data_IF_072302970564
#
_entry.id   IF_072302970564
#
_cell.length_a   1.000
_cell.length_b   1.000
_cell.length_c   1.000
_cell.angle_alpha   90.00
_cell.angle_beta   90.00
_cell.angle_gamma   90.00
#
_symmetry.space_group_name_H-M   'P 1'
#
loop_
_entity.id
_entity.type
_entity.pdbx_description
1 polymer ?
#
# COMPACT_ATOMS: atom_id res chain seq x y z
N UNK A 1 -0.92 2.05 16.39
CA UNK A 1 0.50 1.16 17.02
C UNK A 1 1.26 1.96 18.31
N UNK A 2 1.77 3.30 18.31
CA UNK A 2 2.28 3.79 19.46
C UNK A 2 3.81 4.04 19.15
N UNK A 3 4.30 3.84 18.06
CA UNK A 3 6.03 3.56 18.04
C UNK A 3 5.91 4.96 17.40
N UNK A 4 7.20 4.97 17.49
CA UNK A 4 8.18 6.53 16.44
C UNK A 4 7.74 6.28 15.34
N UNK A 5 8.20 7.76 14.59
CA UNK A 5 8.78 7.66 13.30
C UNK A 5 10.09 6.55 12.65
N UNK A 6 11.07 6.67 13.87
CA UNK A 6 12.42 5.58 14.13
C UNK A 6 11.83 4.46 14.21
N UNK A 7 11.34 4.14 14.38
CA UNK A 7 10.83 2.24 14.59
C UNK A 7 10.23 2.24 13.12
N UNK A 8 9.43 2.56 12.47
CA UNK A 8 9.26 2.46 11.05
C UNK A 8 9.94 2.79 9.63
N UNK A 9 11.38 3.79 10.38
CA UNK A 9 11.87 3.84 9.18
C UNK A 9 13.14 3.01 8.88
N UNK A 10 13.77 2.59 10.40
CA UNK A 10 15.22 1.99 10.54
C UNK A 10 14.72 0.80 10.89
N UNK A 11 14.35 0.21 12.14
CA UNK A 11 13.92 -0.74 12.97
C UNK A 11 12.98 -1.77 12.23
N UNK A 12 12.04 -1.17 11.88
CA UNK A 12 11.59 -2.46 11.02
C UNK A 12 11.70 -3.01 9.76
N UNK A 13 12.35 -2.13 9.26
CA UNK A 13 12.74 -2.75 8.00
C UNK A 13 14.19 -3.88 8.28
N UNK A 14 15.11 -3.07 9.56
CA UNK A 14 15.81 -3.92 9.42
C UNK A 14 15.52 -5.53 10.14
N UNK A 15 14.26 -5.42 11.31
CA UNK A 15 13.60 -6.51 11.62
C UNK A 15 13.37 -7.82 10.46
N UNK A 16 12.66 -7.04 9.49
CA UNK A 16 12.49 -7.56 7.98
C UNK A 16 13.78 -8.23 7.28
N UNK A 17 14.48 -7.84 7.20
CA UNK A 17 15.71 -8.16 6.53
C UNK A 17 16.52 -9.34 7.47
N UNK A 18 16.42 -9.19 8.82
CA UNK A 18 16.98 -10.21 9.69
C UNK A 18 16.15 -11.53 9.42
N UNK A 19 14.62 -11.39 9.71
CA UNK A 19 13.79 -12.49 9.63
C UNK A 19 14.04 -13.13 8.38
N UNK A 20 13.93 -12.64 6.86
CA UNK A 20 14.36 -12.88 5.70
C UNK A 20 15.44 -13.94 5.62
N UNK A 21 16.68 -13.06 6.09
CA UNK A 21 17.77 -13.49 6.39
C UNK A 21 17.66 -15.58 7.37
N UNK A 22 16.93 -15.11 8.19
CA UNK A 22 16.97 -16.14 8.95
C UNK A 22 15.76 -17.28 8.52
N UNK A 23 14.76 -17.03 7.67
CA UNK A 23 13.96 -17.87 6.72
C UNK A 23 14.73 -18.38 5.43
N UNK A 24 15.47 -17.97 4.93
CA UNK A 24 16.82 -18.52 4.21
C UNK A 24 17.42 -19.49 4.53
N UNK A 25 18.07 -18.79 6.17
CA UNK A 25 18.70 -20.02 6.67
C UNK A 25 18.31 -21.18 6.88
N UNK A 26 17.00 -21.26 7.88
CA UNK A 26 15.94 -22.50 7.61
C UNK A 26 16.08 -23.25 6.89
N UNK A 27 15.27 -22.40 5.17
CA UNK A 27 15.14 -23.47 3.98
C UNK A 27 16.75 -24.15 4.00
N UNK A 28 17.91 -23.26 3.94
CA UNK A 28 18.97 -24.14 3.32
C UNK A 28 18.99 -24.81 4.58
N UNK A 29 19.09 -24.65 5.76
CA UNK A 29 18.97 -25.93 6.53
C UNK A 29 18.44 -27.18 6.75
N UNK A 30 17.25 -26.87 6.22
CA UNK A 30 16.24 -27.81 5.81
C UNK A 30 16.29 -28.80 4.42
N UNK A 31 16.52 -28.28 3.18
CA UNK A 31 17.28 -28.77 2.21
C UNK A 31 18.70 -29.86 2.67
N UNK A 32 19.58 -28.83 3.18
CA UNK A 32 20.75 -29.86 3.64
C UNK A 32 20.16 -30.79 4.18
N UNK A 33 20.02 -30.98 4.89
CA UNK A 33 19.28 -31.94 6.42
C UNK A 33 18.55 -33.02 5.55
N UNK A 34 18.05 -32.66 4.78
CA UNK A 34 16.64 -33.58 3.48
C UNK A 34 18.20 -34.31 2.92
N UNK A 35 18.80 -33.46 1.97
CA UNK A 35 19.70 -33.83 1.24
C UNK A 35 20.30 -34.84 1.61
N UNK A 36 21.46 -34.86 3.03
CA UNK A 36 22.24 -35.38 3.96
C UNK A 36 21.48 -37.03 4.32
N UNK A 37 20.13 -36.73 4.87
CA UNK A 37 19.90 -37.92 4.77
C UNK A 37 19.46 -39.04 4.10
N UNK A 38 18.75 -38.54 2.20
CA UNK A 38 18.64 -38.87 1.49
C UNK A 38 19.99 -39.73 1.15
N UNK A 39 20.91 -38.97 1.03
CA UNK A 39 22.43 -39.60 0.58
C UNK A 39 23.13 -40.46 1.16
N UNK A 40 22.46 -40.41 2.94
CA UNK A 40 23.66 -41.07 3.63
C UNK A 40 23.12 -42.91 3.89
N UNK A 41 21.40 -42.79 3.20
CA UNK A 41 20.85 -43.96 3.82
C UNK A 41 19.91 -43.74 5.39
N UNK A 42 20.02 -42.91 5.71
CA UNK A 42 19.51 -41.86 7.26
C UNK A 42 18.25 -42.25 7.37
N UNK A 43 17.67 -41.66 8.80
CA UNK A 43 15.95 -41.32 8.97
C UNK A 43 16.21 -40.34 8.02
N UNK A 44 15.09 -39.92 7.58
CA UNK A 44 14.92 -38.51 6.89
C UNK A 44 14.80 -37.25 7.96
N UNK A 45 14.20 -38.14 9.14
CA UNK A 45 14.00 -36.96 10.53
C UNK A 45 14.81 -37.00 11.16
N UNK A 46 16.03 -36.11 10.90
CA UNK A 46 16.69 -35.37 11.79
C UNK A 46 16.33 -34.20 12.77
N UNK A 47 17.27 -34.44 13.95
CA UNK A 47 17.31 -33.15 15.31
C UNK A 47 17.74 -31.61 14.55
N UNK A 48 18.26 -31.97 13.19
CA UNK A 48 18.58 -30.81 12.25
C UNK A 48 17.30 -30.45 11.89
N UNK A 49 17.10 -31.56 10.96
CA UNK A 49 15.70 -30.74 10.27
C UNK A 49 14.74 -30.52 10.95
N UNK A 50 14.58 -31.25 12.17
CA UNK A 50 13.31 -30.42 13.20
C UNK A 50 13.94 -28.74 13.59
N UNK A 51 14.87 -28.72 14.10
CA UNK A 51 15.46 -27.17 14.82
C UNK A 51 14.98 -26.28 13.15
N UNK A 52 15.22 -26.98 12.18
CA UNK A 52 15.37 -25.67 10.65
C UNK A 52 14.02 -25.45 10.38
N UNK A 53 12.88 -26.48 10.68
CA UNK A 53 11.23 -26.27 10.27
C UNK A 53 10.76 -25.47 11.17
N UNK A 54 11.69 -25.62 12.50
CA UNK A 54 10.75 -25.14 13.57
C UNK A 54 11.14 -23.14 13.41
N UNK A 55 12.02 -23.15 13.13
CA UNK A 55 12.77 -22.18 12.72
C UNK A 55 12.48 -21.07 11.58
N UNK A 56 11.66 -22.03 10.69
CA UNK A 56 11.40 -21.47 9.39
C UNK A 56 10.05 -21.31 10.18
N UNK A 57 8.68 -21.86 10.88
CA UNK A 57 7.77 -21.99 11.03
C UNK A 57 7.66 -20.68 12.22
N UNK A 58 8.55 -20.39 13.05
CA UNK A 58 8.34 -19.23 13.79
C UNK A 58 8.98 -17.95 13.38
N UNK A 59 9.76 -18.11 12.45
CA UNK A 59 10.29 -16.73 11.53
C UNK A 59 9.11 -16.32 10.52
N UNK A 60 8.35 -17.29 9.79
CA UNK A 60 7.26 -17.05 9.28
C UNK A 60 6.14 -16.05 10.01
N UNK A 61 5.50 -17.10 11.09
CA UNK A 61 4.44 -16.22 11.94
C UNK A 61 4.76 -14.81 12.36
N UNK A 62 6.62 -14.81 12.62
CA UNK A 62 6.52 -13.43 13.11
C UNK A 62 6.95 -12.40 12.21
N UNK A 63 6.86 -12.61 10.66
CA UNK A 63 6.76 -11.82 9.46
C UNK A 63 5.55 -11.85 9.18
N UNK A 64 4.34 -12.66 9.50
CA UNK A 64 3.19 -12.49 9.38
C UNK A 64 2.37 -11.44 10.60
N UNK A 65 3.51 -11.81 11.31
CA UNK A 65 2.89 -10.68 13.09
C UNK A 65 3.44 -9.11 12.60
N UNK A 66 4.79 -9.23 11.55
CA UNK A 66 4.76 -7.55 11.51
C UNK A 66 3.69 -6.83 10.30
N UNK A 67 2.96 -8.19 9.69
CA UNK A 67 2.36 -7.50 8.45
C UNK A 67 1.48 -6.69 8.41
N UNK A 68 1.39 -6.42 9.86
CA UNK A 68 0.48 -5.19 10.38
C UNK A 68 1.14 -3.80 10.55
N UNK A 69 1.99 -3.65 10.67
CA UNK A 69 2.31 -2.01 9.97
C UNK A 69 1.98 -1.85 8.78
N UNK A 70 2.07 -2.96 7.79
CA UNK A 70 2.31 -2.83 6.80
C UNK A 70 1.09 -1.88 6.28
N UNK A 71 -0.51 -2.10 7.01
CA UNK A 71 -1.59 -1.49 6.88
C UNK A 71 -1.58 -0.26 7.22
N UNK A 72 -0.16 0.45 7.88
CA UNK A 72 -0.22 1.73 7.67
C UNK A 72 0.19 2.54 5.93
N UNK A 73 0.48 1.94 5.24
CA UNK A 73 0.86 2.02 4.12
C UNK A 73 0.50 1.31 2.54
N UNK A 74 -0.45 0.83 3.39
CA UNK A 74 -1.60 0.05 2.19
C UNK A 74 -2.18 1.28 1.55
N UNK A 75 -2.41 1.38 0.35
CA UNK A 75 -3.39 2.24 -0.41
C UNK A 75 -4.56 1.75 -0.78
N UNK A 76 -5.30 2.09 -0.02
CA UNK A 76 -7.26 1.67 -0.03
C UNK A 76 -7.74 2.61 -1.35
N UNK A 77 -7.19 3.22 -2.15
CA UNK A 77 -7.82 3.81 -3.41
C UNK A 77 -7.22 4.05 -4.42
N UNK A 78 -7.97 3.45 -5.33
CA UNK A 78 -7.77 3.13 -7.29
C UNK A 78 -6.51 4.56 -7.36
N UNK A 79 -6.92 5.34 -7.18
CA UNK A 79 -6.18 6.80 -7.12
C UNK A 79 -5.24 7.22 -6.03
N UNK A 80 -4.28 6.44 -5.19
CA UNK A 80 -3.87 6.17 -4.40
C UNK A 80 -4.12 8.37 -2.99
N UNK A 81 -5.24 8.17 -3.44
CA UNK A 81 -5.93 9.48 -2.56
C UNK A 81 -5.91 9.12 -1.03
N UNK A 82 -6.44 7.45 -0.78
CA UNK A 82 -6.15 6.86 0.56
C UNK A 82 -5.12 6.71 0.81
N UNK A 83 -4.43 7.05 1.48
CA UNK A 83 -3.06 5.90 2.20
C UNK A 83 -3.05 5.30 3.84
N UNK A 84 -2.85 4.04 4.11
CA UNK A 84 -3.27 3.83 5.47
C UNK A 84 -4.16 3.06 6.02
N UNK A 85 -4.45 2.31 7.15
CA UNK A 85 -5.33 1.78 7.14
C UNK A 85 -6.62 2.48 7.71
N UNK A 86 -7.74 1.32 6.63
CA UNK A 86 -8.92 2.03 6.39
C UNK A 86 -10.05 1.28 7.91
N UNK A 87 -11.13 1.67 7.85
CA UNK A 87 -12.27 0.93 8.54
C UNK A 87 -12.42 -0.90 8.57
N UNK A 88 -12.06 -1.36 7.00
CA UNK A 88 -11.83 -2.96 7.08
C UNK A 88 -10.73 -3.34 8.01
N UNK A 89 -9.72 -2.41 8.01
CA UNK A 89 -8.88 -2.79 8.28
C UNK A 89 -8.41 -3.01 9.94
N UNK A 90 -9.31 -1.97 10.40
CA UNK A 90 -9.22 -2.18 11.97
C UNK A 90 -10.54 -2.27 12.90
N UNK A 91 -11.77 -1.80 12.01
CA UNK A 91 -13.09 -2.19 12.63
C UNK A 91 -13.56 -3.71 12.85
N UNK A 92 -14.14 -3.80 13.71
CA UNK A 92 -15.05 -5.12 14.40
C UNK A 92 -14.19 -6.25 14.38
N UNK A 93 -14.40 -7.83 14.40
CA UNK A 93 -13.89 -8.78 14.71
C UNK A 93 -13.26 -9.17 13.20
N UNK A 94 -14.10 -9.49 12.28
CA UNK A 94 -13.90 -9.41 11.07
C UNK A 94 -13.23 -8.69 10.45
N UNK A 95 -11.93 -8.15 11.14
CA UNK A 95 -10.95 -7.10 10.26
C UNK A 95 -9.56 -7.63 9.57
N UNK A 96 -8.96 -6.79 8.56
CA UNK A 96 -7.69 -7.55 8.27
C UNK A 96 -6.69 -7.73 9.26
N UNK A 97 -6.58 -6.55 10.34
CA UNK A 97 -6.08 -6.80 11.22
C UNK A 97 -5.58 -8.04 12.05
N UNK A 98 -7.65 -8.12 12.61
CA UNK A 98 -7.55 -9.52 13.20
C UNK A 98 -7.09 -10.52 12.44
N UNK A 99 -7.31 -10.94 10.86
CA UNK A 99 -6.77 -11.65 10.37
C UNK A 99 -5.55 -12.24 10.54
N UNK A 100 -4.87 -11.52 10.40
CA UNK A 100 -3.53 -11.31 10.49
C UNK A 100 -2.99 -11.92 12.37
N UNK A 101 -3.31 -11.14 13.19
CA UNK A 101 -3.49 -12.27 14.28
C UNK A 101 -4.11 -13.81 14.32
N UNK A 102 -4.96 -13.91 13.88
CA UNK A 102 -5.43 -15.14 13.54
C UNK A 102 -4.83 -16.29 12.81
N UNK A 103 -4.20 -15.60 11.45
CA UNK A 103 -3.04 -15.98 10.96
C UNK A 103 -2.00 -16.56 11.39
N UNK A 104 -1.31 -16.27 12.65
CA UNK A 104 -0.22 -15.95 13.66
C UNK A 104 -0.46 -17.15 14.43
N UNK A 105 -1.87 -17.05 14.90
CA UNK A 105 -2.20 -18.06 16.28
C UNK A 105 -2.21 -19.63 15.11
N UNK A 106 -2.81 -19.60 13.86
CA UNK A 106 -2.98 -20.80 12.94
C UNK A 106 -1.81 -21.32 12.47
N UNK A 107 -0.19 -20.08 12.55
CA UNK A 107 0.69 -20.32 12.15
C UNK A 107 1.48 -21.06 13.50
N UNK A 108 1.50 -20.72 14.40
CA UNK A 108 2.07 -21.28 15.31
C UNK A 108 1.45 -22.16 15.91
N UNK A 109 0.17 -22.30 15.22
CA UNK A 109 -0.45 -24.09 15.84
C UNK A 109 -0.23 -25.02 14.66
N UNK A 110 0.73 -25.05 13.53
CA UNK A 110 0.52 -25.67 12.68
C UNK A 110 2.33 -26.21 13.20
N UNK A 111 2.84 -25.09 13.56
CA UNK A 111 4.39 -25.29 13.84
C UNK A 111 4.33 -26.09 15.34
N UNK A 112 3.42 -26.37 16.09
CA UNK A 112 3.38 -27.29 17.33
C UNK A 112 2.66 -28.77 16.56
N UNK A 113 2.17 -28.10 15.80
CA UNK A 113 1.22 -29.94 15.32
C UNK A 113 2.09 -30.82 14.13
N UNK A 114 2.72 -29.84 13.80
CA UNK A 114 4.35 -30.56 12.60
C UNK A 114 5.81 -30.52 13.81
N UNK A 115 5.53 -29.89 14.31
CA UNK A 115 7.15 -30.69 15.53
C UNK A 115 6.54 -31.41 16.03
N UNK A 116 5.34 -32.04 16.78
CA UNK A 116 5.19 -32.91 17.59
C UNK A 116 4.53 -34.32 16.57
N UNK A 117 4.76 -34.05 15.69
CA UNK A 117 4.41 -35.08 14.92
C UNK A 117 5.96 -35.78 14.39
N UNK A 118 6.87 -34.62 14.03
CA UNK A 118 8.21 -34.66 13.65
C UNK A 118 8.93 -35.82 15.07
N UNK A 119 8.63 -34.68 16.15
CA UNK A 119 9.23 -35.71 17.38
C UNK A 119 9.09 -36.85 17.34
N UNK A 120 7.22 -37.54 17.38
CA UNK A 120 6.91 -39.27 17.71
C UNK A 120 7.51 -39.48 16.67
N UNK A 121 7.86 -39.04 15.26
CA UNK A 121 8.14 -40.00 14.20
C UNK A 121 9.74 -40.27 14.56
N UNK A 122 10.55 -38.89 15.08
CA UNK A 122 11.65 -39.22 15.48
C UNK A 122 12.13 -40.13 16.51
N UNK A 123 11.49 -41.07 17.83
CA UNK A 123 11.15 -41.57 18.50
C UNK A 123 10.92 -42.65 17.92
N UNK A 124 10.19 -42.91 16.72
CA UNK A 124 10.51 -44.57 16.02
C UNK A 124 8.59 -44.60 16.62
N UNK A 125 8.13 -43.55 16.94
CA UNK A 125 6.32 -44.03 17.79
C UNK A 125 5.83 -43.40 16.10
N UNK A 126 4.54 -44.42 16.33
CA UNK A 126 3.55 -43.92 15.64
C UNK A 126 2.92 -42.47 15.16
N UNK A 127 3.29 -41.63 14.53
CA UNK A 127 2.48 -40.65 14.16
C UNK A 127 1.02 -40.70 14.22
N UNK A 128 0.15 -40.09 15.18
CA UNK A 128 -0.88 -40.31 15.05
C UNK A 128 -1.83 -39.76 14.41
N UNK A 129 -2.88 -40.94 13.52
CA UNK A 129 -3.81 -39.92 12.19
C UNK A 129 -4.66 -38.71 12.78
N UNK A 130 -4.64 -38.70 14.26
CA UNK A 130 -5.72 -37.04 14.53
C UNK A 130 -4.76 -35.73 14.45
N UNK A 131 -3.59 -36.36 14.31
CA UNK A 131 -2.66 -34.78 13.87
C UNK A 131 -2.74 -34.26 12.75
N UNK A 132 -2.97 -35.12 11.41
CA UNK A 132 -3.59 -34.42 10.10
C UNK A 132 -4.68 -34.16 10.06
N UNK A 133 -5.91 -34.01 10.37
CA UNK A 133 -7.19 -33.52 10.31
C UNK A 133 -6.71 -32.31 11.14
N UNK A 134 -5.87 -32.23 12.56
CA UNK A 134 -5.98 -30.94 13.42
C UNK A 134 -5.29 -30.00 12.41
N UNK A 135 -4.55 -30.31 11.89
CA UNK A 135 -3.30 -29.69 11.02
C UNK A 135 -4.58 -29.07 9.85
N UNK A 136 -4.97 -30.09 9.21
CA UNK A 136 -5.84 -29.34 8.21
C UNK A 136 -7.31 -28.64 8.41
N UNK A 137 -7.42 -28.77 9.57
CA UNK A 137 -8.62 -27.82 10.41
C UNK A 137 -8.16 -26.30 10.70
N UNK A 138 -6.61 -26.12 11.33
CA UNK A 138 -6.73 -25.25 11.31
C UNK A 138 -6.31 -24.26 10.17
N UNK A 139 -5.75 -24.53 8.80
CA UNK A 139 -5.99 -24.36 7.18
C UNK A 139 -7.25 -23.75 6.72
N UNK A 140 -8.17 -24.63 7.26
CA UNK A 140 -9.49 -24.53 6.51
C UNK A 140 -10.09 -22.99 7.27
N UNK A 141 -9.87 -23.02 9.10
CA UNK A 141 -10.27 -22.21 10.15
C UNK A 141 -9.68 -20.82 9.24
N UNK A 142 -8.79 -20.55 8.87
CA UNK A 142 -7.85 -19.76 8.80
C UNK A 142 -8.35 -19.11 7.42
N UNK A 143 -8.57 -19.55 6.20
CA UNK A 143 -9.39 -19.64 5.12
C UNK A 143 -10.62 -19.29 5.34
N UNK A 144 -11.70 -19.82 6.01
CA UNK A 144 -13.02 -19.49 6.25
C UNK A 144 -12.89 -18.29 7.13
N UNK A 145 -11.73 -18.18 7.93
CA UNK A 145 -11.72 -16.59 8.42
C UNK A 145 -11.41 -15.82 6.75
N UNK A 146 -10.68 -15.70 6.56
CA UNK A 146 -9.82 -14.50 5.08
C UNK A 146 -11.46 -14.78 4.58
N UNK A 147 -12.10 -15.67 4.52
CA UNK A 147 -13.50 -15.67 2.96
C UNK A 147 -14.42 -14.71 4.13
N UNK A 148 -14.47 -14.51 5.45
CA UNK A 148 -15.92 -13.74 5.73
C UNK A 148 -14.90 -12.67 5.78
N UNK A 149 -13.56 -11.94 6.25
CA UNK A 149 -13.30 -10.93 6.06
C UNK A 149 -13.63 -10.37 4.38
N UNK A 150 -13.10 -11.09 3.69
CA UNK A 150 -13.45 -10.56 2.12
C UNK A 150 -14.90 -10.54 2.09
N UNK A 151 -15.95 -11.15 2.48
CA UNK A 151 -17.35 -11.29 2.20
C UNK A 151 -17.91 -10.05 2.97
N UNK A 152 -17.48 -9.63 4.09
CA UNK A 152 -17.94 -8.19 4.90
C UNK A 152 -17.35 -6.89 4.13
N UNK A 153 -16.57 -7.22 3.59
CA UNK A 153 -15.64 -6.00 2.72
C UNK A 153 -16.81 -5.34 1.24
N UNK A 154 -17.45 -6.64 0.37
CA UNK A 154 -18.04 -6.59 -0.44
C UNK A 154 -19.90 -6.31 -0.36
N UNK A 155 -19.85 -7.04 0.70
CA UNK A 155 -21.24 -6.87 1.22
C UNK A 155 -21.82 -5.92 2.33
N UNK A 156 -20.54 -5.37 3.09
CA UNK A 156 -21.06 -4.57 4.08
C UNK A 156 -20.39 -2.89 3.98
N UNK A 157 -18.80 -2.75 3.88
CA UNK A 157 -18.17 -2.05 3.67
C UNK A 157 -18.43 -1.16 2.43
N UNK A 158 -18.25 -1.84 1.02
CA UNK A 158 -18.09 -0.97 -0.07
C UNK A 158 -19.48 -0.59 -0.03
N UNK A 159 -20.54 -0.94 -0.41
CA UNK A 159 -22.10 -0.43 -0.36
C UNK A 159 -22.17 0.82 0.90
N UNK A 160 -21.64 0.89 1.86
CA UNK A 160 -21.89 1.95 2.72
C UNK A 160 -20.47 2.94 3.13
N UNK A 161 -19.35 2.81 2.04
CA UNK A 161 -18.20 3.28 1.59
C UNK A 161 -18.40 4.77 2.01
N UNK A 162 -18.82 5.67 2.04
CA UNK A 162 -18.85 7.01 2.09
C UNK A 162 -19.63 7.22 3.38
N UNK A 163 -20.27 6.42 3.94
CA UNK A 163 -20.45 6.29 5.29
C UNK A 163 -19.37 6.18 6.81
N UNK A 164 -18.93 5.01 6.40
CA UNK A 164 -17.99 4.23 7.10
C UNK A 164 -16.85 4.70 7.37
N UNK A 165 -16.36 5.24 6.05
CA UNK A 165 -15.01 5.71 5.80
C UNK A 165 -14.86 7.39 6.70
N UNK A 166 -15.72 7.68 6.68
CA UNK A 166 -15.81 9.53 7.40
C UNK A 166 -14.95 9.78 8.20
N UNK A 167 -14.71 8.87 9.62
CA UNK A 167 -13.54 8.87 10.45
C UNK A 167 -12.24 8.66 9.63
N UNK A 168 -11.63 7.79 9.18
CA UNK A 168 -10.43 7.70 8.49
C UNK A 168 -10.29 8.49 7.67
N UNK A 169 -11.23 9.41 6.49
CA UNK A 169 -11.13 10.49 5.61
C UNK A 169 -10.66 11.80 6.32
N UNK A 170 -11.46 11.92 7.77
CA UNK A 170 -11.25 12.90 8.69
C UNK A 170 -9.79 13.07 8.99
N UNK A 171 -9.36 11.51 9.56
CA UNK A 171 -8.11 11.85 10.62
C UNK A 171 -6.97 12.24 9.14
N UNK A 172 -6.93 11.85 7.86
CA UNK A 172 -5.95 11.57 6.60
C UNK A 172 -5.89 12.98 6.30
N UNK A 173 -7.22 14.11 6.40
CA UNK A 173 -7.29 15.31 5.71
C UNK A 173 -6.53 15.98 6.98
N UNK A 174 -7.12 15.91 8.32
CA UNK A 174 -5.83 16.51 9.51
C UNK A 174 -4.59 16.48 9.32
N UNK A 175 -3.88 14.92 9.32
CA UNK A 175 -2.70 14.63 9.19
C UNK A 175 -1.97 14.92 7.68
N UNK A 176 -3.08 14.90 6.73
CA UNK A 176 -2.39 16.59 5.35
C UNK A 176 -1.93 17.61 5.54
N UNK A 177 -3.33 18.50 6.10
CA UNK A 177 -3.40 19.54 7.03
C UNK A 177 -2.62 20.13 7.55
N UNK A 178 -2.14 19.25 8.33
CA UNK A 178 -0.81 19.54 9.50
C UNK A 178 -0.07 19.39 8.68
N UNK A 179 1.22 18.22 7.78
CA UNK A 179 2.07 18.23 7.70
C UNK A 179 2.07 19.03 6.24
N UNK A 180 1.10 20.05 5.63
CA UNK A 180 1.76 20.73 4.72
C UNK A 180 1.51 22.12 5.35
N UNK A 181 0.98 22.24 6.45
CA UNK A 181 0.89 23.47 7.40
C UNK A 181 0.14 24.22 6.86
N UNK A 182 -1.44 23.77 6.26
CA UNK A 182 -2.53 24.54 5.72
C UNK A 182 -3.44 25.03 6.49
N UNK A 183 -3.00 24.53 8.07
CA UNK A 183 -3.81 25.44 9.04
C UNK A 183 -3.63 26.57 9.26
N UNK A 184 -2.60 27.26 8.58
CA UNK A 184 -1.80 28.49 8.29
C UNK A 184 -2.63 29.46 6.99
N UNK A 185 -3.72 28.70 6.52
CA UNK A 185 -4.17 29.21 5.36
C UNK A 185 -5.24 30.31 5.99
N UNK A 186 -5.53 31.48 5.42
CA UNK A 186 -6.50 32.50 6.01
C UNK A 186 -7.70 31.87 4.87
N UNK A 187 -8.99 31.57 5.18
CA UNK A 187 -9.98 31.03 4.36
C UNK A 187 -10.69 32.37 4.22
N UNK A 188 -10.72 32.68 2.90
CA UNK A 188 -11.72 34.04 2.82
C UNK A 188 -13.01 33.67 1.90
N UNK A 189 -14.13 33.96 2.83
CA UNK A 189 -15.25 33.45 1.60
C UNK A 189 -14.87 34.35 0.16
N UNK A 190 -14.91 33.55 -0.63
CA UNK A 190 -15.07 34.47 -1.96
C UNK A 190 -16.87 34.69 -2.60
N UNK A 191 -16.98 35.88 -2.42
CA UNK A 191 -18.47 36.05 -3.06
C UNK A 191 -18.33 36.82 -4.06
N UNK A 192 -19.66 36.25 -5.31
CA UNK A 192 -19.08 36.62 -6.94
C UNK A 192 -19.29 37.71 -7.12
N UNK A 193 -18.96 38.59 -7.68
CA UNK A 193 -19.49 40.20 -7.88
C UNK A 193 -21.05 40.25 -8.39
N UNK A 194 -22.16 40.71 -7.97
CA UNK A 194 -23.45 40.72 -8.89
C UNK A 194 -23.52 41.15 -10.03
N UNK A 195 -22.70 42.13 -10.18
CA UNK A 195 -22.71 42.82 -11.95
C UNK A 195 -21.77 42.02 -12.35
N UNK A 196 -21.84 42.21 -13.73
CA UNK A 196 -20.36 41.26 -14.58
C UNK A 196 -19.68 41.96 -14.65
N UNK A 197 -18.21 41.48 -14.87
CA UNK A 197 -17.19 42.32 -14.77
C UNK A 197 -16.84 43.28 -16.07
N UNK A 198 -16.41 44.48 -16.29
CA UNK A 198 -16.20 45.25 -17.85
C UNK A 198 -15.63 44.30 -18.42
N UNK A 199 -15.84 44.16 -19.74
CA UNK A 199 -14.66 43.52 -20.79
C UNK A 199 -13.50 44.11 -20.49
N UNK A 200 -13.07 45.25 -20.49
CA UNK A 200 -12.19 46.01 -20.04
C UNK A 200 -11.19 45.84 -19.41
N UNK A 201 -11.87 45.35 -17.85
CA UNK A 201 -10.74 44.93 -16.97
C UNK A 201 -10.77 43.38 -16.76
N UNK A 202 -11.52 42.71 -17.44
CA UNK A 202 -11.19 41.29 -18.20
C UNK A 202 -9.88 41.17 -19.06
N UNK A 203 -10.40 42.27 -19.93
CA UNK A 203 -8.72 41.87 -20.79
C UNK A 203 -7.57 42.28 -20.01
N UNK A 204 -7.36 43.40 -19.42
CA UNK A 204 -6.72 43.90 -18.65
C UNK A 204 -6.23 43.07 -17.43
N UNK A 205 -7.23 41.77 -16.88
CA UNK A 205 -6.46 41.10 -15.74
C UNK A 205 -5.11 39.71 -16.66
N UNK A 206 -4.38 40.02 -15.62
CA UNK A 206 -3.17 38.98 -16.12
C UNK A 206 -3.15 37.88 -15.59
N UNK A 207 -4.26 37.77 -15.04
CA UNK A 207 -4.92 36.00 -15.13
C UNK A 207 -5.16 35.09 -15.88
N UNK A 208 -6.54 36.01 -17.11
CA UNK A 208 -6.94 36.01 -18.31
C UNK A 208 -5.80 36.14 -18.99
N UNK A 209 -4.70 36.54 -19.45
CA UNK A 209 -3.66 37.01 -20.45
C UNK A 209 -2.56 36.29 -20.13
N UNK A 210 -2.63 35.01 -18.64
CA UNK A 210 -1.63 33.97 -18.73
C UNK A 210 -2.55 32.66 -18.33
N UNK A 211 -3.63 32.95 -18.29
CA UNK A 211 -4.54 31.45 -18.79
C UNK A 211 -4.22 30.56 -20.12
N UNK A 212 -4.13 29.60 -20.04
CA UNK A 212 -3.29 28.79 -21.23
C UNK A 212 -4.41 28.19 -22.18
N UNK A 213 -4.32 28.42 -23.46
CA UNK A 213 -5.26 29.10 -24.44
C UNK A 213 -5.65 27.29 -24.48
N UNK A 214 -5.13 26.67 -24.44
CA UNK A 214 -4.92 24.96 -24.85
C UNK A 214 -4.90 24.39 -22.99
N UNK A 215 -6.71 23.09 -23.06
CA UNK A 215 -6.41 22.82 -21.62
C UNK A 215 -5.29 22.35 -21.13
N UNK A 216 -4.70 21.89 -20.29
CA UNK A 216 -3.70 20.87 -19.89
C UNK A 216 -4.25 19.27 -20.30
N UNK A 217 -5.40 19.00 -20.19
CA UNK A 217 -5.90 17.56 -20.49
C UNK A 217 -6.02 17.11 -21.53
N UNK A 218 -6.28 18.18 -22.56
CA UNK A 218 -5.86 18.19 -24.08
C UNK A 218 -4.72 17.00 -24.37
N UNK A 219 -5.19 15.99 -24.62
CA UNK A 219 -3.98 14.86 -25.18
C UNK A 219 -3.91 15.18 -26.74
N UNK A 220 -5.34 15.37 -27.29
CA UNK A 220 -5.25 15.68 -28.88
C UNK A 220 -6.18 17.06 -29.33
N UNK A 221 -6.14 17.42 -29.94
CA UNK A 221 -7.06 18.58 -30.64
C UNK A 221 -8.02 18.10 -31.67
N UNK A 222 -8.10 16.27 -32.17
CA UNK A 222 -8.60 15.82 -32.35
C UNK A 222 -10.37 15.49 -31.90
N UNK A 223 -10.00 14.87 -30.34
CA UNK A 223 -11.23 14.97 -29.84
C UNK A 223 -11.92 16.36 -28.90
N UNK A 224 -12.93 16.26 -29.15
CA UNK A 224 -13.84 17.46 -27.99
C UNK A 224 -13.97 16.70 -26.70
N UNK A 225 -13.62 17.48 -25.83
CA UNK A 225 -13.67 16.47 -24.49
C UNK A 225 -15.15 16.72 -24.05
N UNK A 226 -15.65 15.22 -23.58
CA UNK A 226 -17.41 14.94 -23.78
C UNK A 226 -17.35 15.03 -21.73
N UNK A 227 -18.28 15.07 -21.71
CA UNK A 227 -18.61 15.36 -20.11
C UNK A 227 -18.09 14.06 -19.31
N UNK A 228 -17.82 12.64 -19.69
CA UNK A 228 -17.27 11.97 -19.34
C UNK A 228 -15.71 12.14 -19.01
N UNK A 229 -14.91 12.88 -20.06
CA UNK A 229 -13.90 12.76 -19.87
C UNK A 229 -13.66 13.63 -18.50
N UNK A 230 -14.61 14.81 -18.63
CA UNK A 230 -14.42 15.48 -17.17
C UNK A 230 -14.06 14.74 -15.71
N UNK A 231 -15.02 13.49 -15.95
CA UNK A 231 -15.48 12.48 -14.80
C UNK A 231 -13.89 11.63 -14.47
N UNK A 232 -13.42 11.17 -16.20
CA UNK A 232 -12.03 10.28 -15.94
C UNK A 232 -10.99 11.17 -15.49
N UNK A 233 -11.23 12.72 -15.72
CA UNK A 233 -9.99 13.28 -14.82
C UNK A 233 -10.12 12.38 -13.74
N UNK A 234 -8.98 11.48 -13.38
CA UNK A 234 -8.61 11.33 -12.07
C UNK A 234 -7.82 13.08 -12.02
N UNK A 235 -7.94 13.31 -10.65
CA UNK A 235 -7.09 14.13 -9.90
C UNK A 235 -6.31 13.60 -9.98
N UNK A 236 -5.54 13.27 -11.01
CA UNK A 236 -3.79 12.58 -10.88
C UNK A 236 -3.12 13.60 -10.05
N UNK A 237 -3.01 12.77 -9.32
CA UNK A 237 -1.38 13.43 -8.88
C UNK A 237 -0.39 14.13 -8.66
N UNK A 238 -1.55 15.28 -8.11
CA UNK A 238 -0.38 16.77 -8.50
C UNK A 238 -0.84 18.09 -9.69
N UNK A 239 -1.14 18.59 -9.45
CA UNK A 239 -0.80 20.17 -10.18
C UNK A 239 -1.27 19.88 -10.97
N UNK A 240 -1.80 21.20 -12.02
CA UNK A 240 -2.39 21.81 -13.53
C UNK A 240 -1.04 21.34 -14.34
N UNK A 241 -1.21 20.12 -15.05
CA UNK A 241 0.16 19.32 -15.93
C UNK A 241 -0.37 19.91 -16.91
N UNK A 242 0.39 20.95 -17.86
CA UNK A 242 0.14 21.20 -19.42
C UNK A 242 0.36 19.98 -20.20
N UNK A 243 -0.63 19.10 -20.78
CA UNK A 243 0.03 18.18 -21.51
C UNK A 243 0.05 18.32 -22.64
N UNK A 244 0.31 19.49 -23.78
CA UNK A 244 0.68 19.65 -24.83
C UNK A 244 2.31 19.75 -24.37
N UNK A 245 2.75 20.60 -23.29
CA UNK A 245 4.51 21.42 -22.77
C UNK A 245 4.72 19.93 -22.51
N UNK A 246 4.17 18.75 -21.86
CA UNK A 246 4.60 17.50 -21.05
C UNK A 246 5.14 16.91 -22.15
N UNK A 247 4.06 16.61 -23.47
CA UNK A 247 4.40 15.69 -24.59
C UNK A 247 5.70 16.46 -25.10
N UNK A 248 6.02 17.65 -25.49
CA UNK A 248 6.83 18.13 -26.29
C UNK A 248 8.40 17.73 -24.94
N UNK A 249 8.34 17.87 -23.79
CA UNK A 249 9.53 18.15 -23.21
C UNK A 249 10.04 16.46 -23.11
N UNK A 250 8.87 15.47 -22.72
CA UNK A 250 9.22 13.77 -22.88
C UNK A 250 9.84 13.63 -24.71
N UNK A 251 9.33 14.75 -25.51
CA UNK A 251 9.49 14.08 -26.40
C UNK A 251 11.00 14.76 -26.70
N UNK A 252 11.18 16.08 -26.18
CA UNK A 252 13.13 16.17 -26.38
C UNK A 252 14.07 15.45 -25.26
N UNK A 253 13.48 14.97 -24.41
CA UNK A 253 14.42 13.94 -23.74
C UNK A 253 14.50 12.81 -24.42
N UNK A 254 13.51 11.98 -25.42
CA UNK A 254 13.99 10.54 -25.44
C UNK A 254 15.03 9.72 -26.27
N UNK A 255 16.22 10.97 -26.08
CA UNK A 255 17.54 10.80 -26.52
C UNK A 255 18.44 10.51 -24.73
N UNK A 256 17.80 10.91 -23.62
CA UNK A 256 18.27 10.99 -22.56
C UNK A 256 17.81 10.39 -21.66
N UNK A 257 17.37 8.99 -21.78
CA UNK A 257 16.46 8.18 -21.19
C UNK A 257 16.55 7.75 -19.07
N UNK A 258 17.61 8.15 -19.21
CA UNK A 258 18.10 8.61 -17.27
C UNK A 258 17.11 9.63 -16.49
N UNK A 259 16.02 10.39 -17.59
CA UNK A 259 15.74 11.05 -16.98
C UNK A 259 14.14 11.30 -17.59
N UNK A 260 12.94 11.05 -16.29
CA UNK A 260 11.35 11.16 -16.80
C UNK A 260 11.21 12.43 -16.07
N UNK A 261 10.62 13.36 -17.18
CA UNK A 261 9.73 14.07 -16.60
C UNK A 261 8.24 14.17 -16.38
N UNK A 262 7.87 14.09 -14.78
CA UNK A 262 6.76 13.73 -14.26
C UNK A 262 5.67 14.69 -14.44
N UNK A 263 6.00 16.55 -14.85
CA UNK A 263 4.88 17.21 -14.42
C UNK A 263 5.41 18.32 -15.18
N UNK A 264 4.99 19.22 -15.82
CA UNK A 264 5.15 20.82 -15.95
C UNK A 264 4.06 21.50 -15.57
N UNK A 265 4.31 22.56 -15.03
CA UNK A 265 3.73 23.74 -14.45
C UNK A 265 4.26 25.38 -14.74
N UNK A 266 3.56 26.44 -14.65
CA UNK A 266 3.82 27.66 -14.82
C UNK A 266 5.11 28.05 -14.04
N UNK A 267 5.92 28.81 -14.31
CA UNK A 267 6.64 29.61 -13.76
C UNK A 267 5.97 30.86 -12.71
N UNK A 268 6.08 30.74 -11.45
CA UNK A 268 5.55 31.73 -10.50
C UNK A 268 6.40 33.19 -10.76
N UNK A 269 7.63 32.99 -11.07
CA UNK A 269 8.60 33.62 -10.82
C UNK A 269 8.91 34.51 -11.85
N UNK A 270 9.59 35.60 -12.09
CA UNK A 270 9.82 36.55 -13.27
C UNK A 270 11.24 36.27 -13.73
N UNK A 271 11.83 35.57 -14.68
CA UNK A 271 13.41 35.58 -15.16
C UNK A 271 13.71 36.80 -16.19
N UNK A 272 14.87 37.58 -15.44
CA UNK A 272 15.00 38.68 -16.66
C UNK A 272 13.78 39.86 -16.77
N UNK A 273 13.01 39.62 -15.92
CA UNK A 273 12.11 40.99 -16.31
C UNK A 273 10.51 40.09 -16.95
N UNK A 274 10.96 38.87 -17.47
CA UNK A 274 9.65 38.22 -18.62
C UNK A 274 9.25 37.03 -17.58
N UNK A 275 8.03 36.75 -17.76
CA UNK A 275 6.89 35.39 -17.24
C UNK A 275 7.18 34.85 -18.25
N UNK A 276 8.31 33.73 -17.64
CA UNK A 276 8.44 32.61 -18.52
C UNK A 276 7.01 31.19 -18.21
N UNK A 277 6.24 30.81 -18.86
CA UNK A 277 5.20 29.94 -18.61
C UNK A 277 6.25 28.32 -18.29
N UNK A 278 6.57 27.57 -18.39
CA UNK A 278 6.92 26.49 -18.04
C UNK A 278 8.99 26.40 -17.51
N UNK A 279 8.45 25.46 -16.72
CA UNK A 279 9.88 24.64 -15.54
C UNK A 279 9.63 23.19 -15.71
#
# INVERSE_FOLDING_TARGET
>A
FGNDVGWYVFRLPAVRVTLDFLIGLAVIGAVASLVTALAGGKRLITPALNAALFLLGISLAFRTFLSRYGLLFRDNGDSGVRTGADYLDVEGILSTLNLIHVSVLVELGLVAVIGYALYLAGKGQAVSRRLLPLGLGLVAFDFAFFLAVVAREHVMVRPNEPTVQIPYIRRHIQATTQAYKLDRLRTVEWKPPKEPLPVDRLLASKTLQQAPLIPPWVSSLEEPPDAHHFQRMEYAKSTLVYGPALQIFEQEQQLRPYYKILSVDGVRYRVNGEKRMYV
#
